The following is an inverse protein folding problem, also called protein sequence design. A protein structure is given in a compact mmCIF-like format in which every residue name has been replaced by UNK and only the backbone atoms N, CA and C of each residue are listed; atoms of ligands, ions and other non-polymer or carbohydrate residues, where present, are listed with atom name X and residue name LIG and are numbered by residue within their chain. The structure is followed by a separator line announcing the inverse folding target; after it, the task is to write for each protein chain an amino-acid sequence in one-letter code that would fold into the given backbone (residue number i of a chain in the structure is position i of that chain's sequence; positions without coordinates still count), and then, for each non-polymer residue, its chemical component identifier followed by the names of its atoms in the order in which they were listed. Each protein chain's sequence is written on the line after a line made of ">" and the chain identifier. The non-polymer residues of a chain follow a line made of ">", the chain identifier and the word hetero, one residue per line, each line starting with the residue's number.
data_IF_558135031169
#
_entry.id   IF_558135031169
#
_cell.length_a   1.000
_cell.length_b   1.000
_cell.length_c   1.000
_cell.angle_alpha   90.00
_cell.angle_beta   90.00
_cell.angle_gamma   90.00
#
_symmetry.space_group_name_H-M   'P 1'
#
loop_
_entity.id
_entity.type
_entity.pdbx_description
1 polymer ?
#
# COMPACT_ATOMS: atom_id res chain seq x y z
N UNK A 1 9.68 11.72 -17.38
CA UNK A 1 8.94 12.05 -15.78
C UNK A 1 7.80 10.88 -15.61
N UNK A 2 8.35 9.79 -14.98
CA UNK A 2 7.42 8.91 -14.74
C UNK A 2 5.99 9.23 -14.35
N UNK A 3 4.81 9.16 -14.82
CA UNK A 3 3.65 9.72 -14.52
C UNK A 3 3.24 9.03 -13.35
N UNK A 4 3.11 9.10 -12.20
CA UNK A 4 2.34 8.32 -11.08
C UNK A 4 0.55 8.90 -10.70
N UNK A 5 0.08 7.54 -10.70
CA UNK A 5 -1.52 7.88 -10.61
C UNK A 5 -1.50 7.26 -9.29
N UNK A 6 -1.94 8.61 -8.42
CA UNK A 6 -2.20 8.44 -7.23
C UNK A 6 -3.81 7.89 -6.79
N UNK A 7 -3.75 6.21 -6.17
CA UNK A 7 -4.56 5.67 -5.96
C UNK A 7 -5.80 6.01 -4.25
N UNK A 8 -4.67 6.17 -3.25
CA UNK A 8 -4.53 6.82 -2.30
C UNK A 8 -4.21 7.45 -1.60
N UNK A 9 -4.21 8.40 -0.51
CA UNK A 9 -3.01 8.75 0.60
C UNK A 9 -4.08 8.84 1.61
N UNK A 10 -3.02 8.99 2.60
CA UNK A 10 -3.48 9.21 3.58
C UNK A 10 -1.64 9.86 4.57
N UNK A 11 -2.75 10.73 5.73
CA UNK A 11 -1.73 11.16 6.60
C UNK A 11 -2.69 10.87 8.12
N UNK A 12 -1.78 11.53 8.89
CA UNK A 12 -2.32 11.94 10.43
C UNK A 12 -3.45 13.00 9.97
N UNK A 13 -4.15 13.23 10.76
CA UNK A 13 -5.14 12.31 11.89
C UNK A 13 -5.68 10.71 11.47
N UNK A 14 -5.34 9.74 10.73
CA UNK A 14 -5.74 9.13 9.59
C UNK A 14 -4.60 7.62 10.38
N UNK A 15 -5.48 6.74 10.79
CA UNK A 15 -4.34 5.50 10.94
C UNK A 15 -5.24 4.15 10.33
N UNK A 16 -4.20 3.14 10.79
CA UNK A 16 -4.58 1.96 10.33
C UNK A 16 -4.95 1.54 11.49
N UNK A 17 -6.60 0.37 11.11
CA UNK A 17 -6.45 -0.32 12.27
C UNK A 17 -7.26 -1.62 12.08
N UNK A 18 -7.00 -1.85 11.14
CA UNK A 18 -7.26 -3.35 10.36
C UNK A 18 -6.30 -3.86 9.49
N UNK A 19 -5.45 -4.71 9.65
CA UNK A 19 -4.70 -5.47 8.54
C UNK A 19 -4.66 -7.02 9.22
N UNK A 20 -4.90 -7.34 7.76
CA UNK A 20 -4.86 -8.42 7.31
C UNK A 20 -4.29 -9.52 6.17
N UNK A 21 -3.32 -9.99 6.29
CA UNK A 21 -2.51 -10.95 5.12
C UNK A 21 -3.79 -12.07 5.16
N UNK A 22 -3.78 -12.32 3.76
CA UNK A 22 -4.56 -13.68 3.09
C UNK A 22 -4.05 -13.89 1.76
N UNK A 23 -4.17 -15.57 1.51
CA UNK A 23 -3.26 -15.89 0.38
C UNK A 23 -4.59 -15.99 -0.62
N UNK A 24 -4.46 -15.41 -1.72
CA UNK A 24 -4.94 -15.40 -2.91
C UNK A 24 -4.99 -16.69 -3.59
N UNK A 25 -6.16 -17.58 -3.16
CA UNK A 25 -6.29 -19.19 -3.83
C UNK A 25 -6.16 -19.04 -5.54
N UNK A 26 -6.36 -18.13 -6.75
CA UNK A 26 -6.36 -17.79 -7.95
C UNK A 26 -4.52 -18.54 -8.27
N UNK A 27 -3.36 -17.58 -7.76
CA UNK A 27 -2.15 -17.27 -8.32
C UNK A 27 -1.30 -17.43 -7.04
N UNK A 28 -1.76 -17.59 -5.69
CA UNK A 28 -0.64 -18.23 -4.80
C UNK A 28 -0.25 -16.77 -4.63
N UNK A 29 -0.56 -15.77 -4.61
CA UNK A 29 -0.02 -14.31 -4.32
C UNK A 29 -0.48 -14.32 -3.07
N UNK A 30 0.18 -13.14 -2.01
CA UNK A 30 -0.10 -12.73 -0.83
C UNK A 30 -0.87 -11.40 -1.27
N UNK A 31 -1.90 -11.44 -0.37
CA UNK A 31 -2.79 -10.43 -0.86
C UNK A 31 -2.76 -9.32 0.72
N UNK A 32 -2.50 -8.06 1.06
CA UNK A 32 -2.31 -7.12 2.08
C UNK A 32 -3.88 -6.36 1.73
N UNK A 33 -4.55 -6.99 3.14
CA UNK A 33 -5.60 -6.05 3.45
C UNK A 33 -5.82 -4.89 4.28
N UNK A 34 -6.10 -4.06 4.52
CA UNK A 34 -5.93 -3.01 5.75
C UNK A 34 -6.84 -1.75 5.44
N UNK A 35 -7.41 -1.67 6.72
CA UNK A 35 -8.56 -0.58 6.86
C UNK A 35 -7.56 0.92 7.57
N UNK A 36 -8.26 1.64 6.82
CA UNK A 36 -7.43 3.20 7.82
C UNK A 36 -8.66 3.71 8.40
N UNK A 37 -8.86 4.80 9.10
CA UNK A 37 -9.94 5.11 9.69
C UNK A 37 -9.45 6.83 10.56
N UNK A 38 -10.06 7.20 10.18
CA UNK A 38 -10.22 8.85 11.09
C UNK A 38 -11.62 9.30 11.12
N UNK A 39 -11.77 9.65 12.82
CA UNK A 39 -12.93 9.58 13.10
C UNK A 39 -13.81 8.59 13.10
N UNK A 40 -15.23 9.08 12.01
CA UNK A 40 -16.32 8.23 11.82
C UNK A 40 -15.83 7.77 10.26
N UNK A 41 -14.93 7.94 9.56
CA UNK A 41 -14.79 7.66 7.94
C UNK A 41 -13.49 6.39 8.18
N UNK A 42 -13.65 5.38 7.61
CA UNK A 42 -13.17 4.27 7.26
C UNK A 42 -12.88 3.67 5.94
N UNK A 43 -12.06 3.72 5.34
CA UNK A 43 -11.69 2.91 3.92
C UNK A 43 -10.48 1.72 3.71
N UNK A 44 -11.61 0.91 3.51
CA UNK A 44 -10.14 -0.41 3.22
C UNK A 44 -9.53 -0.31 1.54
N UNK A 45 -8.11 -1.09 2.30
CA UNK A 45 -7.96 -0.76 0.80
C UNK A 45 -7.23 -3.05 0.49
N UNK A 46 -6.77 -3.06 -0.76
CA UNK A 46 -6.67 -4.37 -0.72
C UNK A 46 -5.35 -4.38 -1.62
N UNK A 47 -4.31 -5.10 -1.48
CA UNK A 47 -3.03 -4.78 -2.41
C UNK A 47 -2.68 -6.03 -2.57
N UNK A 48 -2.20 -6.94 -3.58
CA UNK A 48 -1.47 -8.38 -4.10
C UNK A 48 -0.30 -8.54 -4.71
N UNK A 49 0.52 -9.10 -4.70
CA UNK A 49 1.53 -9.61 -5.20
C UNK A 49 2.65 -8.68 -4.73
N UNK A 50 2.58 -8.62 -3.79
CA UNK A 50 3.65 -8.10 -2.23
C UNK A 50 5.02 -8.84 -2.75
N UNK A 51 5.70 -7.74 -3.14
CA UNK A 51 7.36 -8.15 -3.07
C UNK A 51 8.08 -8.33 -1.77
N UNK A 52 7.66 -7.40 -1.11
CA UNK A 52 8.00 -7.59 0.19
C UNK A 52 7.52 -7.36 1.42
N UNK A 53 7.49 -8.20 2.56
CA UNK A 53 6.84 -8.53 3.70
C UNK A 53 7.09 -6.83 4.77
N UNK A 54 8.27 -6.51 4.89
CA UNK A 54 8.35 -5.49 5.57
C UNK A 54 7.29 -4.02 5.43
N UNK A 55 6.68 -4.51 4.02
CA UNK A 55 5.58 -3.55 4.09
C UNK A 55 4.44 -3.99 5.37
N UNK A 56 3.97 -4.35 5.62
CA UNK A 56 3.15 -4.46 6.55
C UNK A 56 3.29 -3.86 8.09
N UNK A 57 4.95 -3.95 8.61
CA UNK A 57 5.77 -3.61 9.71
C UNK A 57 5.77 -1.96 9.89
N UNK A 58 6.34 -1.80 7.88
CA UNK A 58 6.34 -0.11 7.95
C UNK A 58 4.51 0.71 7.85
N UNK A 59 3.80 -0.14 7.54
CA UNK A 59 2.64 0.92 6.82
C UNK A 59 2.33 0.56 8.08
N UNK A 60 2.05 -0.34 9.57
CA UNK A 60 1.69 0.12 11.09
C UNK A 60 2.32 1.27 11.61
N UNK A 61 3.81 1.56 11.06
CA UNK A 61 4.05 2.46 12.11
C UNK A 61 4.58 4.00 11.27
N UNK A 62 3.86 4.17 9.93
CA UNK A 62 3.89 5.24 9.06
C UNK A 62 2.73 6.33 9.35
N UNK A 63 3.50 7.52 9.78
CA UNK A 63 2.39 8.88 9.90
C UNK A 63 1.80 8.94 8.39
N UNK A 64 2.52 8.56 7.25
CA UNK A 64 1.78 8.71 5.92
C UNK A 64 1.93 7.90 5.15
N UNK A 65 1.32 7.57 4.07
CA UNK A 65 1.22 6.48 3.57
C UNK A 65 0.86 7.02 1.78
N UNK A 66 1.56 6.85 0.90
CA UNK A 66 1.04 7.26 -0.51
C UNK A 66 0.77 5.86 -1.71
N UNK A 67 -0.55 5.51 -1.88
CA UNK A 67 -0.26 4.43 -2.66
C UNK A 67 -0.49 4.90 -4.30
N UNK A 68 -0.03 4.41 -5.21
CA UNK A 68 0.40 5.12 -6.16
C UNK A 68 0.43 4.25 -7.76
N UNK A 69 -0.23 3.90 -8.72
CA UNK A 69 0.37 3.63 -10.00
C UNK A 69 1.70 4.30 -10.95
N UNK A 70 2.68 3.65 -11.07
CA UNK A 70 3.04 3.77 -11.93
C UNK A 70 2.74 3.65 -13.54
N UNK A 71 2.50 4.99 -14.37
CA UNK A 71 1.73 4.85 -15.53
C UNK A 71 3.15 5.21 -16.48
N UNK A 72 3.15 4.06 -17.56
CA UNK A 72 4.36 4.04 -18.36
C UNK A 72 5.40 2.98 -18.62
N UNK A 73 4.99 2.92 -17.19
CA UNK A 73 6.16 1.78 -16.67
C UNK A 73 6.61 0.71 -17.83
N UNK A 74 8.06 0.66 -17.75
CA UNK A 74 8.16 -0.80 -18.54
C UNK A 74 8.34 -2.09 -17.50
N UNK A 75 7.95 -1.62 -16.47
CA UNK A 75 7.54 -3.00 -15.48
C UNK A 75 6.48 -3.88 -15.92
N UNK A 76 6.87 -5.01 -15.84
CA UNK A 76 5.86 -6.29 -16.20
C UNK A 76 5.47 -6.41 -14.95
N UNK A 77 5.97 -6.35 -13.99
CA UNK A 77 5.14 -6.43 -12.48
C UNK A 77 5.86 -5.57 -11.50
N UNK A 78 5.10 -5.25 -10.43
CA UNK A 78 5.41 -4.06 -9.33
C UNK A 78 4.72 -2.99 -9.72
N UNK A 79 3.71 -2.56 -10.62
CA UNK A 79 3.12 -1.09 -10.49
C UNK A 79 2.52 -0.32 -9.92
N UNK A 80 2.13 -0.93 -9.13
CA UNK A 80 1.80 0.08 -7.63
C UNK A 80 2.82 0.09 -6.55
N UNK A 81 2.97 1.53 -6.59
CA UNK A 81 4.34 1.97 -5.44
C UNK A 81 3.27 2.14 -4.27
N UNK A 82 3.78 1.57 -3.16
CA UNK A 82 3.84 2.00 -1.94
C UNK A 82 4.60 2.81 -0.98
N UNK A 83 4.35 3.77 -0.87
CA UNK A 83 5.59 4.93 0.04
C UNK A 83 5.00 5.08 1.35
N UNK A 84 5.93 4.95 2.28
CA UNK A 84 5.94 5.21 3.74
C UNK A 84 6.58 5.54 4.66
N UNK A 85 6.24 6.95 4.99
CA UNK A 85 7.04 7.61 5.84
C UNK A 85 6.91 7.42 7.46
N UNK A 86 8.25 7.45 8.14
CA UNK A 86 8.30 6.96 9.80
C UNK A 86 9.23 7.58 10.36
N UNK A 87 8.79 9.14 11.08
CA UNK A 87 9.68 9.72 11.50
C UNK A 87 10.82 10.44 10.19
N UNK A 88 9.87 10.69 9.32
CA UNK A 88 11.09 11.32 8.49
C UNK A 88 12.06 10.50 7.49
N UNK A 89 11.55 8.94 8.07
CA UNK A 89 12.45 8.28 6.92
C UNK A 89 11.84 7.94 5.95
N UNK A 90 12.00 7.27 4.75
CA UNK A 90 11.24 7.08 3.44
C UNK A 90 11.62 5.29 3.05
N UNK A 91 10.45 4.92 2.73
CA UNK A 91 10.39 3.14 2.47
C UNK A 91 9.34 3.34 1.50
N UNK A 92 10.02 2.43 0.45
CA UNK A 92 8.99 2.38 -0.49
C UNK A 92 8.81 0.65 -1.07
N UNK A 93 7.55 0.50 -1.39
CA UNK A 93 7.53 -1.23 -2.12
C UNK A 93 6.32 -0.80 -2.69
N UNK A 94 6.50 -2.60 -3.56
CA UNK A 94 6.00 -2.58 -4.96
C UNK A 94 5.19 -4.09 -4.78
N UNK A 95 3.85 -3.45 -5.52
CA UNK A 95 2.89 -4.47 -5.59
C UNK A 95 2.60 -4.81 -7.13
N UNK A 96 1.53 -5.92 -7.42
CA UNK A 96 1.07 -6.08 -8.53
C UNK A 96 -0.29 -5.33 -8.76
N UNK A 97 -0.89 -5.51 -7.72
CA UNK A 97 -2.34 -4.97 -7.87
C UNK A 97 -3.13 -3.97 -6.82
N UNK A 98 -4.00 -3.34 -6.96
CA UNK A 98 -4.81 -2.60 -5.90
C UNK A 98 -6.22 -3.02 -6.27
N UNK A 99 -7.07 -2.88 -5.19
CA UNK A 99 -8.16 -3.13 -5.60
C UNK A 99 -9.34 -2.29 -4.16
#
# INVERSE_FOLDING_TARGET
>A
MSNYKIFFEFQRPWFLSDLTTRKNSLEGELALCFQVECDNESKTIEIEGLDDLDLVSNLLQSEKVIISQALNSQREYGTIRVECWIDGSYSEFWCNKIK
#
